data_IF_534451052682
#
_entry.id   IF_534451052682
#
_cell.length_a   1.000
_cell.length_b   1.000
_cell.length_c   1.000
_cell.angle_alpha   90.00
_cell.angle_beta   90.00
_cell.angle_gamma   90.00
#
_symmetry.space_group_name_H-M   'P 1'
#
loop_
_entity.id
_entity.type
_entity.pdbx_description
1 polymer ?
#
# COMPACT_ATOMS: atom_id res chain seq x y z
N UNK A 1 -11.76 0.51 -11.37
CA UNK A 1 -11.06 0.96 -10.37
C UNK A 1 -11.95 -0.33 -9.29
N UNK A 2 -13.38 -0.20 -9.32
CA UNK A 2 -13.84 -1.11 -8.31
C UNK A 2 -13.62 -2.53 -8.69
N UNK A 3 -13.15 -3.14 -9.69
CA UNK A 3 -12.68 -4.64 -9.62
C UNK A 3 -11.77 -4.85 -8.71
N UNK A 4 -10.88 -3.69 -8.64
CA UNK A 4 -9.51 -4.07 -8.08
C UNK A 4 -9.60 -3.80 -6.75
N UNK A 5 -10.05 -3.03 -6.51
CA UNK A 5 -10.99 -3.11 -4.58
C UNK A 5 -11.30 -3.96 -3.89
N UNK A 6 -12.35 -4.74 -5.11
CA UNK A 6 -12.68 -5.82 -4.74
C UNK A 6 -12.29 -7.32 -4.73
N UNK A 7 -11.39 -7.07 -5.96
CA UNK A 7 -10.27 -8.03 -5.72
C UNK A 7 -9.10 -8.27 -4.38
N UNK A 8 -8.98 -7.37 -4.14
CA UNK A 8 -8.36 -6.89 -2.97
C UNK A 8 -8.34 -7.23 -1.81
N UNK A 9 -9.94 -6.92 -1.39
CA UNK A 9 -10.41 -7.16 -0.25
C UNK A 9 -10.79 -8.78 0.16
N UNK A 10 -10.90 -9.55 -0.95
CA UNK A 10 -11.15 -10.90 -1.12
C UNK A 10 -9.97 -12.03 -1.32
N UNK A 11 -8.56 -11.14 -1.26
CA UNK A 11 -7.19 -11.38 -1.90
C UNK A 11 -6.69 -12.48 -0.80
N UNK A 12 -6.44 -13.57 -0.75
CA UNK A 12 -5.77 -14.27 0.07
C UNK A 12 -4.52 -14.84 -0.35
N UNK A 13 -4.23 -14.86 -1.61
CA UNK A 13 -3.09 -15.69 -2.83
C UNK A 13 -1.95 -14.21 -2.40
N UNK A 14 -2.57 -13.04 -3.50
CA UNK A 14 -1.57 -11.90 -3.69
C UNK A 14 -0.72 -11.67 -2.63
N UNK A 15 0.69 -11.37 -3.17
CA UNK A 15 1.88 -10.66 -1.67
C UNK A 15 2.03 -9.56 -2.54
N UNK A 16 2.11 -9.66 -3.82
CA UNK A 16 3.07 -8.24 -4.09
C UNK A 16 2.09 -7.78 -5.07
N UNK A 17 1.80 -6.30 -4.79
CA UNK A 17 1.20 -5.18 -6.06
C UNK A 17 2.05 -4.28 -6.29
N UNK A 18 2.11 -3.99 -7.42
CA UNK A 18 3.02 -3.00 -7.80
C UNK A 18 2.09 -2.00 -8.79
N UNK A 19 1.52 -0.79 -8.41
CA UNK A 19 0.44 0.17 -9.38
C UNK A 19 1.74 1.54 -9.97
N UNK A 20 2.87 1.19 -10.06
CA UNK A 20 3.34 2.00 -10.24
C UNK A 20 3.43 2.80 -12.23
N UNK A 21 3.39 4.14 -12.54
CA UNK A 21 3.08 5.04 -13.62
C UNK A 21 3.94 4.34 -14.80
N UNK A 22 3.88 3.36 -15.67
CA UNK A 22 4.61 3.22 -16.55
C UNK A 22 4.54 4.47 -17.87
N UNK A 23 5.17 4.88 -18.30
CA UNK A 23 5.42 5.30 -19.19
C UNK A 23 5.59 5.04 -20.48
N UNK A 24 4.21 4.69 -21.48
CA UNK A 24 4.09 4.02 -22.39
C UNK A 24 4.63 4.54 -23.29
N UNK A 25 5.90 4.10 -24.43
CA UNK A 25 6.67 4.99 -25.01
C UNK A 25 5.82 6.14 -26.10
N UNK A 26 6.63 7.37 -26.38
CA UNK A 26 6.19 8.10 -27.00
C UNK A 26 6.46 8.29 -28.13
N UNK A 27 4.04 8.11 -28.57
CA UNK A 27 3.80 8.50 -30.20
C UNK A 27 3.66 9.89 -29.58
N UNK A 28 4.20 10.56 -30.77
CA UNK A 28 3.87 12.23 -31.05
C UNK A 28 3.02 12.90 -30.23
N UNK A 29 1.60 12.73 -30.22
CA UNK A 29 0.64 12.89 -29.72
C UNK A 29 -0.26 12.74 -28.84
N UNK A 30 0.31 11.43 -28.45
CA UNK A 30 -0.91 10.65 -27.11
C UNK A 30 0.45 9.94 -25.98
N UNK A 31 1.23 10.45 -25.01
CA UNK A 31 1.28 9.38 -23.91
C UNK A 31 0.48 9.13 -23.17
N UNK A 32 -0.09 7.57 -23.58
CA UNK A 32 -0.81 6.98 -22.90
C UNK A 32 -0.57 6.47 -21.42
N UNK A 33 -0.42 7.17 -20.18
CA UNK A 33 0.06 7.06 -19.06
C UNK A 33 -0.74 6.04 -18.08
N UNK A 34 -0.52 5.24 -17.42
CA UNK A 34 -1.33 4.78 -16.87
C UNK A 34 -1.36 5.17 -15.20
N UNK A 35 -1.68 6.59 -15.18
CA UNK A 35 -1.80 7.37 -14.15
C UNK A 35 -3.25 6.65 -12.87
N UNK A 36 -2.85 6.98 -11.53
CA UNK A 36 -3.94 6.38 -10.68
C UNK A 36 -4.18 7.90 -10.46
N UNK A 37 -5.88 8.75 -10.26
CA UNK A 37 -6.55 9.27 -9.62
C UNK A 37 -6.20 9.41 -7.83
N UNK A 38 -6.69 10.58 -7.22
CA UNK A 38 -6.05 10.43 -6.10
C UNK A 38 -7.10 9.09 -5.20
N UNK A 39 -8.37 9.19 -5.54
CA UNK A 39 -9.47 8.81 -5.61
C UNK A 39 -9.38 7.00 -5.73
N UNK A 40 -8.16 6.81 -6.98
CA UNK A 40 -7.97 5.45 -6.81
C UNK A 40 -7.44 5.01 -5.84
N UNK A 41 -5.96 5.59 -5.35
CA UNK A 41 -5.35 5.62 -4.66
C UNK A 41 -6.37 5.10 -3.34
N UNK A 42 -6.80 5.96 -2.53
CA UNK A 42 -7.46 6.14 -1.22
C UNK A 42 -8.06 5.02 -2.03
N UNK A 43 -8.91 4.44 -2.32
CA UNK A 43 -9.53 3.34 -2.63
C UNK A 43 -8.92 1.89 -2.76
N UNK A 44 -7.84 1.96 -3.15
CA UNK A 44 -7.30 0.65 -2.87
C UNK A 44 -6.79 0.68 -1.51
N UNK A 45 -6.16 1.91 -0.43
CA UNK A 45 -5.84 1.24 0.66
C UNK A 45 -7.26 1.00 1.42
N UNK A 46 -8.17 1.73 1.61
CA UNK A 46 -9.38 1.06 2.10
C UNK A 46 -10.02 -0.17 1.67
N UNK A 47 -9.19 -0.80 0.61
CA UNK A 47 -10.19 -1.95 0.31
C UNK A 47 -8.94 -3.52 0.68
N UNK A 48 -7.90 -2.53 1.30
CA UNK A 48 -6.64 -3.83 1.89
C UNK A 48 -7.89 -4.05 3.65
N UNK A 49 -8.23 -4.94 3.36
CA UNK A 49 -9.11 -5.99 4.30
C UNK A 49 -8.47 -6.18 5.27
N UNK A 50 -8.42 -6.71 6.55
CA UNK A 50 -7.75 -7.44 7.30
C UNK A 50 -7.61 -8.62 7.15
N UNK A 51 -8.40 -9.30 6.12
CA UNK A 51 -7.68 -10.75 5.79
C UNK A 51 -6.79 -10.66 4.63
N UNK A 52 -6.23 -9.59 4.06
CA UNK A 52 -5.51 -9.27 2.93
C UNK A 52 -4.48 -10.19 2.68
N UNK A 53 -4.14 -11.26 2.12
CA UNK A 53 -2.61 -11.76 2.05
C UNK A 53 -1.56 -10.72 1.89
N UNK A 54 -1.57 -9.43 1.15
CA UNK A 54 -0.74 -8.46 0.64
C UNK A 54 0.14 -7.99 1.42
N UNK A 55 1.50 -7.92 1.49
CA UNK A 55 2.65 -8.17 2.16
C UNK A 55 3.51 -6.55 1.06
N UNK A 56 3.25 -6.73 0.35
CA UNK A 56 4.03 -5.50 -0.26
C UNK A 56 3.35 -4.52 -1.01
N UNK A 57 3.17 -3.31 -1.37
CA UNK A 57 2.70 -2.20 -2.34
C UNK A 57 3.26 -1.35 -2.35
N UNK A 58 3.37 -1.06 -3.82
CA UNK A 58 4.06 -0.20 -4.52
C UNK A 58 2.85 0.85 -5.32
N UNK A 59 2.62 2.24 -5.10
CA UNK A 59 1.69 2.94 -6.15
C UNK A 59 2.64 4.48 -5.64
N UNK A 60 3.77 4.00 -6.08
CA UNK A 60 4.92 5.75 -5.96
C UNK A 60 4.66 5.88 -7.55
N UNK A 61 5.24 7.12 -7.84
CA UNK A 61 5.50 7.67 -9.69
C UNK A 61 4.01 8.14 -9.66
N UNK A 62 2.89 8.39 -9.46
CA UNK A 62 1.84 8.21 -10.30
C UNK A 62 1.80 9.88 -10.64
N UNK A 63 2.75 10.48 -11.59
CA UNK A 63 2.64 12.00 -11.71
C UNK A 63 1.10 12.43 -13.30
N UNK A 64 0.09 12.67 -12.91
CA UNK A 64 -1.19 12.93 -13.63
C UNK A 64 -0.46 14.18 -14.94
N UNK A 65 -0.28 13.83 -15.81
CA UNK A 65 -0.10 14.88 -16.72
C UNK A 65 -1.25 15.17 -17.16
N UNK A 66 -2.60 14.74 -16.98
CA UNK A 66 -3.67 15.25 -17.24
C UNK A 66 -4.25 16.40 -16.59
N UNK A 67 -3.99 16.71 -15.41
CA UNK A 67 -4.06 17.77 -14.67
C UNK A 67 -3.21 19.40 -15.20
N UNK A 68 -4.44 20.59 -15.66
CA UNK A 68 -3.68 21.85 -15.84
C UNK A 68 -3.39 22.59 -14.67
N UNK A 69 -2.58 23.33 -14.11
CA UNK A 69 -1.10 22.90 -15.08
C UNK A 69 -0.77 21.16 -14.33
N UNK A 70 0.32 20.78 -14.96
CA UNK A 70 0.37 19.30 -14.41
C UNK A 70 0.75 19.44 -12.67
N UNK A 71 0.22 18.27 -12.39
CA UNK A 71 0.60 18.46 -10.36
C UNK A 71 1.68 17.66 -10.38
N UNK A 72 2.88 17.86 -9.81
CA UNK A 72 3.67 17.11 -9.49
C UNK A 72 3.07 16.01 -7.99
N UNK A 73 3.27 14.53 -8.20
CA UNK A 73 3.16 13.30 -7.51
C UNK A 73 3.43 14.12 -5.96
N UNK A 74 4.28 14.61 -5.52
CA UNK A 74 4.71 15.20 -4.65
C UNK A 74 4.02 16.38 -4.00
N UNK A 75 3.49 17.06 -5.21
CA UNK A 75 2.96 18.30 -4.64
C UNK A 75 1.48 17.67 -3.98
N UNK A 76 0.70 16.92 -5.13
CA UNK A 76 -0.77 16.54 -4.87
C UNK A 76 -0.47 15.73 -3.08
N UNK A 77 0.20 14.75 -2.79
CA UNK A 77 0.60 14.70 -1.83
C UNK A 77 1.04 15.53 -0.41
N UNK A 78 1.33 16.87 -0.92
CA UNK A 78 1.56 17.91 0.23
C UNK A 78 -0.01 18.53 0.44
N UNK A 79 -0.75 18.72 -0.59
CA UNK A 79 -2.09 19.09 -0.78
C UNK A 79 -3.11 18.23 0.17
N UNK A 80 -4.16 18.40 0.38
CA UNK A 80 -5.86 17.67 0.94
C UNK A 80 -5.94 16.19 0.61
N UNK A 81 -5.80 16.18 -0.79
CA UNK A 81 -5.69 14.98 -1.47
C UNK A 81 -4.83 13.58 -1.19
N UNK A 82 -3.12 13.98 -0.55
CA UNK A 82 -2.74 13.32 0.18
C UNK A 82 -2.82 13.28 1.76
N UNK A 83 -3.33 14.09 2.32
CA UNK A 83 -4.15 13.85 3.75
C UNK A 83 -4.88 12.86 3.31
N UNK A 84 -6.15 12.32 2.75
CA UNK A 84 -6.82 11.73 2.93
C UNK A 84 -6.49 10.46 2.51
N UNK A 85 -5.26 9.85 1.54
CA UNK A 85 -4.45 9.16 1.12
C UNK A 85 -3.79 8.67 2.14
N UNK A 86 -3.14 9.31 2.94
CA UNK A 86 -2.48 8.95 4.13
C UNK A 86 -3.15 8.42 4.86
N UNK A 87 -3.99 9.25 5.49
CA UNK A 87 -5.36 9.08 6.58
C UNK A 87 -5.82 7.50 6.50
N UNK A 88 -6.29 7.08 4.74
CA UNK A 88 -6.62 5.73 4.20
C UNK A 88 -5.50 4.88 4.49
N UNK A 89 -4.04 4.81 4.09
CA UNK A 89 -3.19 4.47 4.58
C UNK A 89 -2.43 3.97 5.86
N UNK A 90 -3.17 4.63 6.86
CA UNK A 90 -2.49 4.73 8.42
C UNK A 90 -3.59 3.43 8.89
N UNK A 91 -4.96 4.00 8.48
CA UNK A 91 -5.98 2.73 8.55
C UNK A 91 -6.14 1.68 8.29
N UNK A 92 -5.88 0.94 6.99
CA UNK A 92 -5.53 0.11 6.34
C UNK A 92 -4.45 -0.33 7.01
N UNK A 93 -2.96 0.13 7.56
CA UNK A 93 -2.24 -0.28 8.42
C UNK A 93 -2.53 -1.19 9.30
N UNK A 94 -3.82 -0.24 10.16
CA UNK A 94 -4.21 -0.57 11.61
C UNK A 94 -4.72 -2.13 11.63
N UNK A 95 -6.07 -2.45 10.25
CA UNK A 95 -6.51 -2.77 10.33
C UNK A 95 -5.81 -4.41 9.42
N UNK A 96 -4.92 -4.09 8.49
CA UNK A 96 -4.36 -4.97 8.19
C UNK A 96 -2.99 -5.51 8.60
N UNK A 97 -2.40 -6.44 9.57
CA UNK A 97 -1.14 -6.86 10.10
C UNK A 97 -0.32 -7.52 9.07
N UNK A 98 -0.53 -7.76 7.77
CA UNK A 98 -0.05 -8.48 6.84
C UNK A 98 0.84 -7.45 6.13
N UNK A 99 0.13 -6.31 5.90
CA UNK A 99 1.46 -5.39 5.19
C UNK A 99 2.60 -5.03 5.67
N UNK A 100 4.01 -4.57 4.72
CA UNK A 100 5.01 -5.29 5.51
C UNK A 100 5.89 -3.84 4.65
N UNK A 101 5.78 -3.73 3.77
CA UNK A 101 6.16 -2.97 3.04
C UNK A 101 5.38 -1.91 2.07
N UNK A 102 5.70 -0.66 2.10
CA UNK A 102 4.59 0.21 1.56
C UNK A 102 5.79 1.15 0.23
N UNK A 103 5.67 1.12 -0.73
CA UNK A 103 6.06 2.55 -1.29
C UNK A 103 5.48 3.42 -1.67
N UNK A 104 5.12 4.17 -1.01
CA UNK A 104 4.56 5.53 -1.17
C UNK A 104 5.69 6.49 -0.49
N UNK A 105 5.30 8.16 -1.26
CA UNK A 105 6.01 8.89 -0.98
C UNK A 105 5.17 9.43 0.49
N UNK A 106 6.66 9.57 0.95
CA UNK A 106 5.37 10.25 2.46
C UNK A 106 6.03 12.23 2.54
N UNK A 107 5.73 13.10 2.18
CA UNK A 107 5.68 14.17 2.02
C UNK A 107 5.66 15.26 3.55
N UNK A 108 4.64 14.60 4.29
CA UNK A 108 4.04 15.01 5.52
C UNK A 108 4.35 14.41 6.59
N UNK A 109 5.08 15.02 7.48
CA UNK A 109 6.17 14.39 8.57
C UNK A 109 4.85 13.74 9.65
N UNK A 110 3.71 14.22 10.12
CA UNK A 110 2.97 13.87 10.49
C UNK A 110 2.65 12.41 10.11
N UNK A 111 2.30 12.50 8.86
CA UNK A 111 1.47 11.13 8.63
C UNK A 111 2.61 10.14 8.35
N UNK A 112 4.25 10.40 8.14
CA UNK A 112 5.37 9.75 7.75
C UNK A 112 5.16 8.72 8.83
N UNK A 113 5.41 9.66 10.73
CA UNK A 113 5.43 8.98 11.54
C UNK A 113 4.49 7.70 11.89
N UNK A 114 2.63 8.12 11.54
CA UNK A 114 1.82 7.17 11.71
C UNK A 114 2.09 6.01 10.52
N UNK A 115 2.71 6.23 9.57
CA UNK A 115 2.65 4.86 8.54
C UNK A 115 3.88 3.51 9.07
N UNK A 116 5.17 5.00 9.31
CA UNK A 116 6.30 3.82 9.61
C UNK A 116 6.11 3.38 11.07
N UNK A 117 5.00 3.51 11.77
CA UNK A 117 4.57 2.91 13.27
C UNK A 117 4.06 2.40 12.77
N UNK A 118 2.67 2.20 11.64
CA UNK A 118 1.97 1.09 11.48
C UNK A 118 2.62 -0.50 10.83
N UNK A 119 3.99 0.00 9.92
CA UNK A 119 4.51 -1.01 9.27
C UNK A 119 5.68 -1.74 10.10
N UNK A 120 6.41 -1.03 11.19
CA UNK A 120 6.64 -1.55 12.27
C UNK A 120 5.85 -2.58 13.22
N UNK A 121 5.16 -1.66 13.47
CA UNK A 121 4.00 -3.44 14.49
C UNK A 121 3.91 -4.17 13.53
N UNK A 122 3.80 -4.43 12.34
CA UNK A 122 3.03 -5.22 11.14
C UNK A 122 4.16 -6.15 11.32
N UNK A 123 5.44 -5.89 11.22
CA UNK A 123 6.79 -6.61 10.89
C UNK A 123 7.21 -6.99 12.36
N UNK A 124 7.10 -6.57 13.11
CA UNK A 124 7.49 -7.29 15.04
C UNK A 124 6.18 -8.30 14.92
N UNK A 125 4.79 -7.99 14.66
CA UNK A 125 3.98 -9.20 14.72
C UNK A 125 4.42 -10.47 13.93
N UNK A 126 4.97 -10.13 12.80
CA UNK A 126 5.33 -11.33 12.41
C UNK A 126 6.53 -11.92 12.47
N UNK A 127 7.50 -10.96 12.98
CA UNK A 127 8.92 -11.84 13.67
C UNK A 127 8.36 -12.61 15.11
N UNK A 128 7.41 -11.95 15.97
CA UNK A 128 6.51 -12.96 17.11
C UNK A 128 5.96 -14.01 16.83
N UNK A 129 5.08 -14.36 15.62
CA UNK A 129 4.38 -15.38 14.84
C UNK A 129 4.85 -16.23 14.92
N UNK A 130 6.25 -16.16 13.60
CA UNK A 130 7.23 -17.12 13.78
C UNK A 130 8.07 -17.80 14.53
N UNK A 131 8.11 -17.37 15.61
CA UNK A 131 9.00 -17.48 16.98
C UNK A 131 7.91 -18.72 17.89
N UNK A 132 6.67 -18.30 17.73
CA UNK A 132 5.57 -18.96 18.49
C UNK A 132 5.17 -20.49 17.88
N UNK A 133 5.43 -20.26 16.37
CA UNK A 133 5.30 -22.02 15.25
C UNK A 133 7.01 -22.69 16.02
N UNK A 134 7.67 -21.81 15.98
CA UNK A 134 8.65 -22.78 15.87
C UNK A 134 8.89 -23.46 17.90
N UNK A 135 8.37 -22.72 18.46
CA UNK A 135 8.40 -23.19 20.32
C UNK A 135 7.03 -24.05 20.20
N UNK A 136 6.13 -24.09 19.55
CA UNK A 136 5.44 -25.32 19.27
C UNK A 136 5.63 -26.45 18.62
N UNK A 137 6.25 -26.46 17.72
CA UNK A 137 6.65 -27.79 17.06
C UNK A 137 7.55 -28.38 18.07
N UNK A 138 8.98 -27.65 18.70
CA UNK A 138 9.44 -27.81 19.88
C UNK A 138 8.73 -28.99 21.08
N UNK A 139 7.97 -28.57 21.27
CA UNK A 139 7.35 -29.32 22.23
C UNK A 139 6.43 -30.41 22.01
N UNK A 140 6.25 -30.63 20.52
CA UNK A 140 5.34 -31.76 19.83
C UNK A 140 6.03 -32.98 19.66
N UNK A 141 7.71 -32.36 19.44
CA UNK A 141 8.52 -33.50 19.46
C UNK A 141 9.10 -34.31 20.69
N UNK A 142 8.83 -33.66 21.73
CA UNK A 142 9.29 -34.18 22.72
C UNK A 142 8.08 -35.18 24.15
N UNK A 143 6.94 -35.75 23.47
CA UNK A 143 6.17 -36.22 23.93
C UNK A 143 5.83 -37.26 22.81
N UNK A 144 6.77 -37.95 22.13
CA UNK A 144 6.35 -38.98 21.28
C UNK A 144 7.42 -39.91 21.68
#
# INVERSE_FOLDING_TARGET
MAELTKALQSNTTLRRLDVQARFLALQRDSAVANYLEPEDLKAIFDSLAPSSALQDLRVNFQASLKASPPVDFAQMMRGKAGTEIYKAAAEALRANRQLLKLDLILVQRHWQDQICRGLMQNLEEKRKGGRACEEGVMHLHRLA
#
